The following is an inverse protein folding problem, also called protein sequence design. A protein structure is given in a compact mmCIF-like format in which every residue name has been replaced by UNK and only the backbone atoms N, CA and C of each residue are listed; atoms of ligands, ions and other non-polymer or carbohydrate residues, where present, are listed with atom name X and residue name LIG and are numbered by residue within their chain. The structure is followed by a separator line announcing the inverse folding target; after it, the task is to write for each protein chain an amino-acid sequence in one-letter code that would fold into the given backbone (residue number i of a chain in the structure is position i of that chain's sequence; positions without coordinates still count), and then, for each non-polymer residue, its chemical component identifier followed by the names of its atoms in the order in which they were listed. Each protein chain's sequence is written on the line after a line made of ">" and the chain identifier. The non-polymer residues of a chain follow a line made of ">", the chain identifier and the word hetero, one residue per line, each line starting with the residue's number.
data_IF_754205415539
#
_entry.id   IF_754205415539
#
_cell.length_a   1.000
_cell.length_b   1.000
_cell.length_c   1.000
_cell.angle_alpha   90.00
_cell.angle_beta   90.00
_cell.angle_gamma   90.00
#
_symmetry.space_group_name_H-M   'P 1'
#
loop_
_entity.id
_entity.type
_entity.pdbx_description
1 polymer ?
#
# COMPACT_ATOMS: atom_id res chain seq x y z
N UNK A 1 -33.45 20.38 -7.01
CA UNK A 1 -32.79 19.80 -8.01
C UNK A 1 -31.22 19.47 -6.89
N UNK A 2 -31.66 17.97 -6.20
CA UNK A 2 -30.89 17.12 -5.51
C UNK A 2 -29.23 16.86 -6.76
N UNK A 3 -28.28 17.40 -6.30
CA UNK A 3 -27.15 17.39 -7.13
C UNK A 3 -26.27 16.28 -6.06
N UNK A 4 -27.09 15.37 -5.85
CA UNK A 4 -26.18 13.49 -6.06
C UNK A 4 -24.96 13.56 -6.32
N UNK A 5 -23.31 13.83 -6.20
CA UNK A 5 -22.75 13.53 -6.54
C UNK A 5 -22.41 12.00 -6.89
N UNK A 6 -22.38 11.26 -7.49
CA UNK A 6 -22.17 9.66 -7.90
C UNK A 6 -20.53 9.60 -7.28
N UNK A 7 -20.18 9.68 -6.12
CA UNK A 7 -18.75 9.35 -5.39
C UNK A 7 -19.22 7.74 -4.98
N UNK A 8 -19.85 7.09 -5.22
CA UNK A 8 -20.29 5.85 -4.40
C UNK A 8 -19.87 4.64 -5.44
N UNK A 9 -19.54 4.67 -6.28
CA UNK A 9 -19.31 3.76 -7.91
C UNK A 9 -17.81 3.16 -7.81
N UNK A 10 -16.91 3.71 -7.14
CA UNK A 10 -15.54 3.58 -7.13
C UNK A 10 -14.77 3.20 -6.06
N UNK A 11 -15.37 2.86 -4.78
CA UNK A 11 -14.77 2.64 -4.03
C UNK A 11 -15.27 0.85 -3.80
N UNK A 12 -14.32 0.12 -4.41
CA UNK A 12 -14.17 -1.41 -4.66
C UNK A 12 -13.95 -1.63 -2.94
N UNK A 13 -14.57 -1.93 -2.11
CA UNK A 13 -14.61 -2.79 -1.34
C UNK A 13 -13.36 -3.84 -1.14
N UNK A 14 -12.36 -3.46 -0.71
CA UNK A 14 -11.16 -4.55 -0.28
C UNK A 14 -11.01 -5.77 -0.92
N UNK A 15 -11.57 -6.47 -1.87
CA UNK A 15 -11.73 -7.85 -2.82
C UNK A 15 -10.42 -7.81 -4.08
N UNK A 16 -9.37 -8.23 -3.57
CA UNK A 16 -8.54 -9.22 -4.51
C UNK A 16 -8.72 -8.65 -6.00
N UNK A 17 -7.59 -8.02 -6.53
CA UNK A 17 -7.28 -8.56 -8.44
C UNK A 17 -7.85 -7.36 -8.94
N UNK A 18 -6.97 -5.99 -8.74
CA UNK A 18 -7.00 -5.10 -10.10
C UNK A 18 -5.79 -4.33 -10.49
N UNK A 19 -5.32 -4.52 -11.63
CA UNK A 19 -4.20 -3.95 -12.30
C UNK A 19 -2.64 -3.97 -11.97
N UNK A 20 -2.06 -4.36 -12.66
CA UNK A 20 -0.62 -3.85 -12.58
C UNK A 20 0.47 -3.10 -12.70
N UNK A 21 -0.69 -1.75 -12.45
CA UNK A 21 -0.48 -0.16 -12.50
C UNK A 21 -0.35 0.54 -11.18
N UNK A 22 0.86 1.13 -10.77
CA UNK A 22 1.10 1.14 -9.13
C UNK A 22 1.18 0.10 -7.64
N UNK A 23 1.93 -0.98 -8.81
CA UNK A 23 2.24 -1.84 -7.65
C UNK A 23 3.78 -1.07 -7.19
N UNK A 24 3.82 -1.12 -5.98
CA UNK A 24 4.98 -1.30 -4.90
C UNK A 24 5.92 -2.13 -5.13
N UNK A 25 7.44 -1.67 -5.53
CA UNK A 25 8.63 -2.90 -5.92
C UNK A 25 9.57 -2.32 -4.27
N UNK A 26 11.14 -3.35 -4.43
CA UNK A 26 11.72 -3.25 -3.83
C UNK A 26 12.55 -1.36 -3.80
N UNK A 27 12.10 -1.15 -2.61
CA UNK A 27 13.37 0.05 -2.71
C UNK A 27 12.43 1.34 -3.24
N UNK A 28 11.34 1.41 -3.40
CA UNK A 28 9.94 2.45 -4.30
C UNK A 28 10.25 3.64 -3.28
N UNK A 29 10.22 3.62 -1.90
CA UNK A 29 9.48 5.00 -1.62
C UNK A 29 10.83 5.27 -0.68
N UNK A 30 10.72 6.49 -0.24
CA UNK A 30 11.38 7.41 1.15
C UNK A 30 10.69 6.52 2.16
N UNK A 31 11.43 7.00 3.66
CA UNK A 31 10.99 6.85 4.88
C UNK A 31 10.04 7.59 4.92
N UNK A 32 9.32 8.68 4.67
CA UNK A 32 8.65 9.70 5.19
C UNK A 32 7.24 8.99 4.48
N UNK A 33 7.47 8.91 2.86
CA UNK A 33 6.30 8.19 2.04
C UNK A 33 5.80 7.27 2.74
N UNK A 34 6.33 5.93 2.95
CA UNK A 34 6.07 4.93 3.81
C UNK A 34 5.36 5.03 4.97
N UNK A 35 6.05 6.15 5.85
CA UNK A 35 4.83 6.14 7.22
C UNK A 35 3.61 6.78 6.96
N UNK A 36 3.47 7.71 6.25
CA UNK A 36 2.59 8.21 5.82
C UNK A 36 1.55 7.71 4.89
N UNK A 37 1.70 6.68 4.36
CA UNK A 37 1.03 5.38 3.95
C UNK A 37 0.86 4.41 4.56
N UNK A 38 1.23 3.92 5.74
CA UNK A 38 1.28 3.39 6.88
C UNK A 38 -0.13 3.81 8.02
N UNK A 39 0.17 5.42 8.22
CA UNK A 39 -0.43 5.66 9.40
C UNK A 39 -1.89 6.08 7.90
N UNK A 40 -2.09 6.12 7.47
CA UNK A 40 -3.55 6.40 6.72
C UNK A 40 -4.23 5.21 6.11
N UNK A 41 -3.69 3.85 6.62
CA UNK A 41 -4.06 2.64 6.08
C UNK A 41 -4.21 1.76 7.24
N UNK A 42 -5.18 0.78 6.78
CA UNK A 42 -5.61 -0.16 8.00
C UNK A 42 -4.63 -1.53 8.09
N UNK A 43 -3.69 -0.85 8.28
CA UNK A 43 -2.66 -2.22 8.74
C UNK A 43 -2.23 -1.69 10.08
N UNK A 44 -2.58 -2.24 11.02
CA UNK A 44 -1.69 -2.37 12.86
C UNK A 44 -0.66 -3.55 12.85
N UNK A 45 -0.13 -4.60 12.07
CA UNK A 45 0.40 -5.64 12.37
C UNK A 45 1.64 -5.30 12.35
N UNK A 46 2.95 -4.51 13.17
CA UNK A 46 4.11 -4.61 13.85
C UNK A 46 5.01 -5.41 12.57
N UNK A 47 4.34 -6.82 12.50
CA UNK A 47 5.49 -7.44 12.05
C UNK A 47 5.76 -7.45 10.35
N UNK A 48 4.55 -7.03 10.20
CA UNK A 48 4.08 -6.57 8.99
C UNK A 48 4.42 -5.15 8.43
N UNK A 49 4.37 -3.69 9.01
CA UNK A 49 5.01 -2.62 8.99
C UNK A 49 6.52 -3.31 9.01
N UNK A 50 7.18 -3.83 9.69
CA UNK A 50 8.34 -3.99 9.19
C UNK A 50 8.53 -5.11 8.29
N UNK A 51 7.94 -5.84 8.29
CA UNK A 51 8.51 -6.64 6.51
C UNK A 51 8.41 -5.78 5.13
N UNK A 52 7.26 -4.66 5.36
CA UNK A 52 6.86 -3.68 4.55
C UNK A 52 8.16 -2.78 4.62
N UNK A 53 8.82 -2.36 5.61
CA UNK A 53 9.80 -1.34 5.74
C UNK A 53 11.46 -2.21 4.87
N UNK A 54 11.32 -3.51 5.61
CA UNK A 54 12.62 -3.70 4.60
C UNK A 54 12.68 -4.05 3.24
N UNK A 55 11.32 -4.26 2.58
CA UNK A 55 10.85 -4.76 1.31
C UNK A 55 10.85 -3.23 0.58
N UNK A 56 10.36 -2.00 0.89
CA UNK A 56 10.06 -1.20 0.35
C UNK A 56 10.97 0.17 0.46
N UNK A 57 11.73 -0.02 1.51
CA UNK A 57 12.68 1.09 1.84
C UNK A 57 14.05 0.32 1.72
N UNK A 58 14.44 -0.73 2.52
CA UNK A 58 15.53 -1.34 2.45
C UNK A 58 16.08 -1.89 0.92
N UNK A 59 14.78 -2.34 0.30
CA UNK A 59 14.71 -3.25 -1.02
C UNK A 59 15.13 -4.93 -0.91
N UNK A 60 15.20 -5.27 0.54
CA UNK A 60 15.86 -6.62 0.75
C UNK A 60 14.57 -7.54 -0.19
N UNK A 61 15.08 -8.91 -0.45
CA UNK A 61 13.76 -10.31 -1.31
C UNK A 61 12.44 -10.31 -0.76
N UNK A 62 11.67 -10.21 -0.95
CA UNK A 62 10.36 -11.02 0.13
C UNK A 62 10.76 -12.62 0.79
N UNK A 63 11.83 -13.01 -0.06
CA UNK A 63 11.68 -14.93 0.58
C UNK A 63 13.20 -14.46 1.90
N UNK A 64 13.55 -13.78 1.41
CA UNK A 64 14.81 -13.46 3.03
C UNK A 64 13.95 -12.57 3.66
N UNK A 65 12.90 -12.09 3.72
CA UNK A 65 12.28 -11.10 5.16
C UNK A 65 11.16 -11.90 5.50
N UNK A 66 10.47 -13.06 4.73
CA UNK A 66 9.50 -13.85 5.14
C UNK A 66 10.24 -14.90 6.39
N UNK A 67 11.65 -15.32 5.66
CA UNK A 67 12.68 -16.73 6.64
C UNK A 67 13.16 -15.58 7.96
N UNK A 68 13.18 -14.11 7.81
CA UNK A 68 13.96 -13.40 9.21
C UNK A 68 12.59 -13.00 10.25
N UNK A 69 11.61 -12.36 9.23
CA UNK A 69 10.58 -12.05 10.26
C UNK A 69 9.64 -12.71 10.94
N UNK A 70 9.25 -14.29 10.18
CA UNK A 70 8.67 -14.93 10.17
C UNK A 70 7.32 -14.62 9.71
N UNK A 71 7.17 -13.90 8.91
CA UNK A 71 5.67 -13.75 7.70
C UNK A 71 5.92 -14.72 6.57
N UNK A 72 4.44 -14.99 6.55
CA UNK A 72 3.83 -15.99 5.33
C UNK A 72 4.17 -15.02 3.97
N UNK A 73 4.42 -15.32 2.82
CA UNK A 73 4.40 -15.14 1.61
C UNK A 73 3.06 -14.01 1.13
N UNK A 74 1.98 -14.78 1.29
CA UNK A 74 0.59 -15.05 1.23
C UNK A 74 0.16 -13.41 2.12
N UNK A 75 0.47 -13.18 3.65
CA UNK A 75 0.68 -11.96 4.16
C UNK A 75 1.18 -10.94 3.68
N UNK A 76 2.70 -11.13 3.11
CA UNK A 76 2.67 -9.91 2.86
C UNK A 76 2.57 -9.72 1.82
N UNK A 77 2.27 -10.37 0.92
CA UNK A 77 1.52 -10.10 -0.71
C UNK A 77 0.54 -9.38 -0.83
N UNK A 78 -0.90 -10.10 0.16
CA UNK A 78 -1.78 -9.74 0.38
C UNK A 78 -1.70 -7.89 0.91
N UNK A 79 -0.57 -7.72 1.79
CA UNK A 79 -0.82 -6.77 2.25
C UNK A 79 -0.10 -5.42 1.44
N UNK A 80 0.89 -5.92 1.40
CA UNK A 80 1.52 -5.15 -0.17
C UNK A 80 0.62 -4.81 -1.01
N UNK A 81 -0.44 -5.57 -1.57
CA UNK A 81 -1.61 -5.09 -2.07
C UNK A 81 -2.38 -4.28 -1.76
N UNK A 82 -2.75 -4.00 -0.80
CA UNK A 82 -3.37 -3.22 0.16
C UNK A 82 -2.57 -1.56 0.00
N UNK A 83 -1.06 -1.33 0.53
CA UNK A 83 -0.57 -0.07 0.91
C UNK A 83 -0.53 0.13 -1.25
N UNK A 84 -0.49 -1.27 -1.84
CA UNK A 84 0.03 -0.21 -3.45
C UNK A 84 -1.08 0.94 -3.78
N UNK A 85 -2.70 -0.30 -3.72
CA UNK A 85 -3.68 0.20 -3.82
C UNK A 85 -3.93 1.84 -3.30
N UNK A 86 -3.46 2.10 -1.72
CA UNK A 86 -3.55 3.59 -0.76
C UNK A 86 -2.13 4.53 -1.91
N UNK A 87 -1.70 4.05 -2.12
CA UNK A 87 0.17 4.68 -2.98
C UNK A 87 -0.99 4.53 -4.02
N UNK A 88 -1.74 4.24 -4.72
CA UNK A 88 -2.33 4.59 -6.26
C UNK A 88 -3.30 5.75 -5.69
N UNK A 89 -4.26 5.61 -4.87
CA UNK A 89 -5.48 7.16 -4.60
C UNK A 89 -4.76 8.07 -4.11
N UNK A 90 -3.67 7.94 -3.25
CA UNK A 90 -3.09 9.23 -2.69
C UNK A 90 -2.29 9.80 -4.04
N UNK A 91 -1.80 9.03 -4.70
CA UNK A 91 -0.92 10.10 -6.27
C UNK A 91 -1.92 10.39 -7.31
N UNK A 92 -3.09 10.23 -6.95
CA UNK A 92 -4.57 10.68 -7.79
C UNK A 92 -4.91 11.69 -6.64
N UNK A 93 -4.69 11.98 -5.73
CA UNK A 93 -5.05 12.50 -4.46
C UNK A 93 -4.16 13.86 -4.80
N UNK A 94 -2.61 13.35 -4.72
CA UNK A 94 -2.02 14.62 -4.87
C UNK A 94 -2.11 15.55 -5.90
N UNK A 95 -2.65 15.57 -7.61
CA UNK A 95 -3.01 16.40 -8.40
C UNK A 95 -4.06 17.40 -8.02
N UNK A 96 -5.05 17.25 -6.60
CA UNK A 96 -6.06 18.28 -6.29
C UNK A 96 -5.02 19.06 -5.36
N UNK A 97 -3.75 18.92 -5.05
CA UNK A 97 -3.29 19.48 -3.43
C UNK A 97 -2.16 20.10 -4.29
N UNK A 98 -1.78 20.14 -5.73
CA UNK A 98 -0.91 21.10 -6.06
C UNK A 98 -1.12 22.28 -6.50
N UNK A 99 -0.66 23.64 -5.62
CA UNK A 99 -0.57 24.65 -6.14
C UNK A 99 0.52 24.89 -7.23
#
# INVERSE_FOLDING_TARGET
>A
MDKRIPLRSGISHFTAATRKKGRLCSGDLSENQFWLLVEISPISSEKIIDAMWEYLILGHTRKEICERIGVSNGYLSTSLGRLSYIHHIVSCLAGYYKT
#
